data_IF_481767758636
#
_entry.id   IF_481767758636
#
_cell.length_a   1.000
_cell.length_b   1.000
_cell.length_c   1.000
_cell.angle_alpha   90.00
_cell.angle_beta   90.00
_cell.angle_gamma   90.00
#
_symmetry.space_group_name_H-M   'P 1'
#
loop_
_entity.id
_entity.type
_entity.pdbx_description
1 polymer ?
#
# COMPACT_ATOMS: atom_id res chain seq x y z
N UNK A 1 -22.16 -7.78 23.66
CA UNK A 1 -22.26 -7.39 21.53
C UNK A 1 -21.48 -6.46 21.32
N UNK A 2 -22.25 -5.23 21.13
CA UNK A 2 -22.14 -4.06 20.44
C UNK A 2 -20.76 -3.77 21.09
N UNK A 3 -20.51 -3.55 22.61
CA UNK A 3 -18.87 -3.10 22.85
C UNK A 3 -17.70 -3.96 22.31
N UNK A 4 -17.91 -5.38 22.21
CA UNK A 4 -16.97 -6.22 21.95
C UNK A 4 -16.61 -5.95 20.70
N UNK A 5 -17.78 -6.18 19.62
CA UNK A 5 -17.59 -5.29 18.01
C UNK A 5 -16.72 -4.31 18.05
N UNK A 6 -16.94 -3.25 18.82
CA UNK A 6 -16.31 -1.87 18.82
C UNK A 6 -14.83 -2.03 19.69
N UNK A 7 -14.40 -3.05 20.56
CA UNK A 7 -13.26 -3.09 21.26
C UNK A 7 -12.38 -3.66 20.08
N UNK A 8 -13.13 -4.73 19.03
CA UNK A 8 -12.61 -5.57 18.16
C UNK A 8 -11.67 -4.41 16.91
N UNK A 9 -12.78 -3.73 16.95
CA UNK A 9 -12.53 -2.65 16.02
C UNK A 9 -11.17 -1.78 16.18
N UNK A 10 -11.47 -1.39 17.26
CA UNK A 10 -10.03 -0.35 18.36
C UNK A 10 -9.09 -1.04 17.72
N UNK A 11 -8.98 -2.60 18.43
CA UNK A 11 -7.78 -3.26 18.56
C UNK A 11 -7.10 -3.46 17.18
N UNK A 12 -7.99 -3.59 15.93
CA UNK A 12 -7.48 -3.14 14.09
C UNK A 12 -6.74 -2.16 14.13
N UNK A 13 -7.59 -1.27 14.48
CA UNK A 13 -7.32 0.07 14.24
C UNK A 13 -5.42 0.69 15.08
N UNK A 14 -5.42 0.30 16.25
CA UNK A 14 -4.49 0.29 17.35
C UNK A 14 -3.44 -0.62 16.67
N UNK A 15 -3.98 -1.73 16.11
CA UNK A 15 -2.62 -2.76 15.43
C UNK A 15 -2.20 -2.25 13.94
N UNK A 16 -3.50 -1.37 13.35
CA UNK A 16 -2.81 -1.01 11.91
C UNK A 16 -1.42 -0.11 11.93
N UNK A 17 -0.60 -0.67 11.86
CA UNK A 17 0.83 -0.28 10.69
C UNK A 17 0.60 1.49 10.42
N UNK A 18 1.19 2.32 11.29
CA UNK A 18 1.33 3.65 11.14
C UNK A 18 2.36 3.50 9.75
N UNK A 19 2.09 5.27 9.45
CA UNK A 19 2.93 5.01 7.97
C UNK A 19 4.33 5.02 8.48
N UNK A 20 5.26 5.56 8.64
CA UNK A 20 6.03 5.68 9.63
C UNK A 20 6.85 4.52 9.68
N UNK A 21 5.85 3.69 10.71
CA UNK A 21 5.91 2.25 11.02
C UNK A 21 6.13 1.04 9.79
N UNK A 22 5.37 1.71 8.54
CA UNK A 22 5.35 0.83 7.23
C UNK A 22 6.72 0.86 6.53
N UNK A 23 7.09 2.52 6.48
CA UNK A 23 8.52 2.62 5.72
C UNK A 23 9.49 2.28 6.83
N UNK A 24 9.57 2.14 7.98
CA UNK A 24 10.77 1.50 8.13
C UNK A 24 11.01 0.21 8.11
N UNK A 25 9.59 -0.49 7.76
CA UNK A 25 9.50 -2.43 8.02
C UNK A 25 9.76 -2.08 6.47
N UNK A 26 9.87 -1.49 5.33
CA UNK A 26 10.23 -1.42 4.14
C UNK A 26 11.28 -1.42 3.68
N UNK A 27 12.11 -0.19 4.52
CA UNK A 27 13.48 -0.28 4.15
C UNK A 27 14.34 -1.20 4.80
N UNK A 28 14.26 -1.93 6.19
CA UNK A 28 15.01 -2.94 6.85
C UNK A 28 14.71 -4.05 6.60
N UNK A 29 13.26 -4.57 6.02
CA UNK A 29 13.20 -6.16 5.80
C UNK A 29 13.75 -5.93 3.77
N UNK A 30 13.60 -5.13 3.56
CA UNK A 30 14.17 -5.34 1.69
C UNK A 30 15.42 -4.62 1.58
N UNK A 31 15.59 -3.64 2.62
CA UNK A 31 16.73 -3.07 1.70
C UNK A 31 16.46 -1.96 1.14
N UNK A 32 15.01 -1.65 0.88
CA UNK A 32 14.66 -0.51 0.01
C UNK A 32 15.13 0.43 0.39
N UNK A 33 15.86 0.67 -1.21
CA UNK A 33 15.75 2.81 -1.61
C UNK A 33 14.28 3.09 -1.51
N UNK A 34 14.54 4.90 -1.30
CA UNK A 34 13.11 5.66 -1.01
C UNK A 34 13.38 6.91 -1.84
N UNK A 35 12.04 7.62 -2.52
CA UNK A 35 12.43 8.60 -3.46
C UNK A 35 10.94 9.50 -3.41
N UNK A 36 10.79 10.53 -3.48
CA UNK A 36 10.58 11.31 -3.85
C UNK A 36 9.66 11.68 -4.79
N UNK A 37 9.67 11.60 -6.33
CA UNK A 37 9.20 11.68 -7.35
C UNK A 37 9.00 12.68 -7.69
N UNK A 38 7.39 13.44 -7.06
CA UNK A 38 7.15 14.09 -7.25
C UNK A 38 7.68 15.61 -6.06
N UNK A 39 8.54 16.55 -6.84
CA UNK A 39 9.15 17.27 -5.94
C UNK A 39 8.07 18.38 -4.93
N UNK A 40 6.22 18.90 -5.92
CA UNK A 40 5.77 19.43 -5.08
C UNK A 40 4.67 19.07 -4.36
N UNK A 41 5.06 17.28 -4.15
CA UNK A 41 4.27 16.62 -3.64
C UNK A 41 5.04 15.85 -2.68
N UNK A 42 5.24 16.22 -1.73
CA UNK A 42 6.28 15.20 -0.55
C UNK A 42 5.81 14.26 0.23
N UNK A 43 5.03 14.09 -0.23
CA UNK A 43 3.84 12.79 0.91
C UNK A 43 3.64 11.77 -0.06
N UNK A 44 4.12 11.77 -1.01
CA UNK A 44 4.49 10.43 -2.33
C UNK A 44 5.67 10.05 -1.50
N UNK A 45 6.10 8.81 -1.24
CA UNK A 45 7.01 8.37 -1.59
C UNK A 45 7.15 6.54 -1.89
N UNK A 46 7.92 6.40 -3.10
CA UNK A 46 7.83 5.07 -3.98
C UNK A 46 9.05 4.52 -3.02
N UNK A 47 8.96 3.40 -2.97
CA UNK A 47 10.36 2.30 -2.74
C UNK A 47 10.23 1.60 -4.05
N UNK A 48 11.96 1.13 -4.10
CA UNK A 48 12.55 0.71 -5.09
C UNK A 48 13.55 -0.12 -4.68
N UNK A 49 13.41 -1.67 -5.81
CA UNK A 49 14.42 -2.74 -5.09
C UNK A 49 16.08 -2.06 -5.45
N UNK A 50 16.73 -2.44 -4.48
CA UNK A 50 18.36 -1.45 -4.59
C UNK A 50 19.01 -2.22 -5.67
N UNK A 51 18.74 -3.19 -5.97
CA UNK A 51 19.50 -4.19 -7.33
C UNK A 51 19.13 -3.66 -8.68
N UNK A 52 17.98 -3.30 -8.60
CA UNK A 52 17.67 -2.87 -10.46
C UNK A 52 17.05 -1.60 -10.10
N UNK A 53 16.55 -0.84 -9.44
CA UNK A 53 15.96 0.61 -9.12
C UNK A 53 14.36 0.22 -9.54
N UNK A 54 13.65 -0.77 -9.79
CA UNK A 54 12.68 -1.04 -9.68
C UNK A 54 11.38 -0.52 -8.68
N UNK A 55 10.69 0.16 -9.08
CA UNK A 55 8.97 0.44 -7.74
C UNK A 55 8.67 -0.68 -7.60
N UNK A 56 8.53 -0.94 -6.66
CA UNK A 56 7.78 -1.84 -5.93
C UNK A 56 6.39 -1.78 -4.78
N UNK A 57 6.41 -0.46 -4.38
CA UNK A 57 5.61 -0.01 -3.57
C UNK A 57 5.54 1.74 -3.50
N UNK A 58 4.59 2.49 -3.31
CA UNK A 58 4.08 3.23 -2.46
C UNK A 58 3.62 4.08 -1.66
N UNK A 59 3.61 4.81 -1.01
CA UNK A 59 2.52 5.43 -0.03
C UNK A 59 2.53 6.67 -0.34
N UNK A 60 1.11 7.31 0.46
CA UNK A 60 0.68 8.79 0.34
C UNK A 60 -0.14 8.89 1.78
N UNK A 61 -0.13 9.96 2.24
CA UNK A 61 -1.05 10.02 2.98
C UNK A 61 -2.23 11.75 1.72
N UNK A 62 -3.10 11.17 1.54
CA UNK A 62 -4.06 11.87 0.74
C UNK A 62 -5.55 11.98 1.73
N UNK A 63 -6.49 12.89 0.91
CA UNK A 63 -7.76 12.82 1.54
C UNK A 63 -8.79 12.27 0.94
N UNK A 64 -9.51 11.24 1.58
CA UNK A 64 -10.78 10.86 1.29
C UNK A 64 -11.47 10.52 0.40
N UNK A 65 -12.07 12.32 0.27
CA UNK A 65 -12.45 12.47 -0.81
C UNK A 65 -11.72 12.77 -2.55
N UNK A 66 -10.48 13.05 -2.38
CA UNK A 66 -9.64 12.44 -3.77
C UNK A 66 -9.99 11.34 -3.84
N UNK A 67 -9.92 10.31 -3.06
CA UNK A 67 -10.00 9.23 -3.46
C UNK A 67 -11.52 8.08 -4.16
N UNK A 68 -12.28 9.02 -3.46
CA UNK A 68 -13.87 8.87 -4.06
C UNK A 68 -14.24 7.87 -2.99
N UNK A 69 -13.83 8.42 -2.04
CA UNK A 69 -14.30 8.13 -0.70
C UNK A 69 -15.17 8.94 0.36
N UNK A 70 -16.30 8.77 0.67
CA UNK A 70 -17.55 9.41 0.99
C UNK A 70 -16.87 9.41 2.57
N UNK A 71 -16.06 10.13 3.40
CA UNK A 71 -15.16 10.19 4.43
C UNK A 71 -15.06 11.77 4.51
N UNK A 72 -14.91 12.08 5.70
CA UNK A 72 -14.22 13.16 5.91
C UNK A 72 -12.58 12.81 6.37
N UNK A 73 -11.72 13.93 5.44
CA UNK A 73 -10.45 13.72 6.67
C UNK A 73 -9.67 13.08 5.79
N UNK A 74 -8.38 12.23 5.85
CA UNK A 74 -7.34 11.93 5.22
C UNK A 74 -7.25 10.75 5.90
N UNK A 75 -6.08 10.18 4.93
CA UNK A 75 -5.87 8.12 5.14
C UNK A 75 -4.59 8.16 4.75
N UNK A 76 -4.21 7.25 5.54
CA UNK A 76 -2.75 6.87 4.68
C UNK A 76 -3.42 5.40 4.15
N UNK A 77 -2.49 5.26 2.51
CA UNK A 77 -2.38 4.68 1.31
C UNK A 77 -1.25 3.84 1.14
N UNK A 78 -1.28 2.51 0.55
CA UNK A 78 -0.10 2.23 -0.07
C UNK A 78 -0.40 1.27 -1.61
N UNK A 79 0.72 2.02 -2.01
CA UNK A 79 0.73 1.10 -3.44
C UNK A 79 1.51 0.15 -3.81
N UNK A 80 0.53 -1.32 -4.14
CA UNK A 80 2.11 -1.96 -4.44
C UNK A 80 1.59 -2.65 -6.13
N UNK A 81 2.69 -3.26 -6.74
CA UNK A 81 2.68 -3.18 -8.08
C UNK A 81 2.67 -5.30 -8.23
N UNK A 82 1.26 -6.01 -8.43
CA UNK A 82 1.48 -7.05 -8.61
C UNK A 82 1.03 -7.58 -9.78
N UNK A 83 0.77 -8.86 -9.79
CA UNK A 83 0.34 -9.20 -11.16
C UNK A 83 -1.00 -8.91 -11.79
N UNK A 84 -1.23 -8.95 -12.80
CA UNK A 84 -2.72 -7.75 -13.19
C UNK A 84 -4.11 -8.82 -12.72
N UNK A 85 -3.30 -10.09 -12.52
CA UNK A 85 -4.63 -11.27 -12.92
C UNK A 85 -4.66 -10.65 -10.69
N UNK A 86 -3.97 -10.60 -9.77
CA UNK A 86 -4.24 -10.57 -8.53
C UNK A 86 -4.39 -9.35 -7.88
N UNK A 87 -4.16 -8.00 -8.98
CA UNK A 87 -4.90 -6.46 -8.76
C UNK A 87 -6.31 -7.00 -9.38
N UNK A 88 -6.65 -7.46 -10.01
CA UNK A 88 -8.51 -7.40 -10.66
C UNK A 88 -8.73 -8.21 -9.76
N UNK A 89 -8.71 -8.95 -8.70
CA UNK A 89 -9.25 -9.82 -7.63
C UNK A 89 -8.94 -8.76 -6.42
N UNK A 90 -8.51 -8.25 -6.18
CA UNK A 90 -8.32 -7.27 -4.87
C UNK A 90 -8.72 -6.53 -4.99
N UNK A 91 -8.88 -5.60 -6.18
CA UNK A 91 -9.32 -3.87 -6.26
C UNK A 91 -10.78 -3.74 -6.08
N UNK A 92 -11.50 -5.08 -6.06
CA UNK A 92 -12.70 -5.49 -5.67
C UNK A 92 -12.88 -5.50 -4.25
N UNK A 93 -12.50 -6.09 -3.24
CA UNK A 93 -12.63 -6.01 -1.95
C UNK A 93 -12.32 -4.82 -1.27
N UNK A 94 -13.16 -5.06 0.26
CA UNK A 94 -12.58 -3.85 1.25
C UNK A 94 -11.52 -3.96 1.74
N UNK A 95 -11.26 -2.74 1.47
CA UNK A 95 -9.59 -1.95 2.10
C UNK A 95 -8.71 -1.87 0.86
N UNK A 96 -9.06 -2.56 -0.39
CA UNK A 96 -8.51 -1.83 -1.43
C UNK A 96 -9.40 -0.94 -2.63
N UNK A 97 -8.62 -0.81 -3.18
CA UNK A 97 -9.15 0.12 -4.39
C UNK A 97 -8.09 0.54 -6.02
N UNK A 98 -8.83 0.60 -6.71
CA UNK A 98 -8.01 0.94 -7.94
C UNK A 98 -7.00 1.37 -7.40
N UNK A 99 -5.44 1.54 -8.30
CA UNK A 99 -4.49 2.25 -7.94
C UNK A 99 -4.61 3.84 -8.28
N UNK A 100 -4.37 4.52 -7.27
CA UNK A 100 -3.98 6.04 -7.16
C UNK A 100 -2.65 6.43 -7.91
N UNK A 101 -3.11 7.15 -9.14
CA UNK A 101 -1.49 7.27 -9.51
C UNK A 101 -0.84 6.76 -10.54
N UNK A 102 -1.21 5.24 -10.51
CA UNK A 102 -0.40 4.20 -10.76
C UNK A 102 -1.32 3.83 -12.16
N UNK A 103 -0.53 2.61 -13.11
CA UNK A 103 -1.24 2.19 -13.60
C UNK A 103 -2.06 0.70 -13.06
N UNK A 104 -3.48 1.21 -13.37
CA UNK A 104 -4.34 0.53 -12.60
C UNK A 104 -4.70 -1.52 -12.86
N UNK A 105 -4.43 -1.39 -14.14
CA UNK A 105 -3.71 -2.88 -14.22
C UNK A 105 -2.55 -3.86 -13.37
N UNK A 106 -1.63 -2.90 -13.32
CA UNK A 106 -0.69 -3.77 -12.37
C UNK A 106 -0.09 -3.32 -10.84
N UNK A 107 -1.50 -1.93 -10.69
CA UNK A 107 -0.62 -1.70 -9.31
C UNK A 107 -2.43 -1.59 -8.61
N UNK A 108 -1.99 -1.88 -7.01
CA UNK A 108 -3.73 -1.76 -6.41
C UNK A 108 -3.51 -0.92 -5.25
N UNK A 109 -4.05 -0.10 -4.65
CA UNK A 109 -3.94 0.69 -3.46
C UNK A 109 -4.44 -0.38 -2.63
N UNK A 110 -3.99 0.18 -1.15
CA UNK A 110 -4.62 -0.87 -0.04
C UNK A 110 -4.39 0.32 1.00
N UNK A 111 -5.65 0.84 1.56
CA UNK A 111 -6.29 1.62 2.51
C UNK A 111 -5.62 0.97 3.76
N UNK A 112 -4.58 2.21 4.65
CA UNK A 112 -3.72 1.45 5.52
C UNK A 112 -5.12 2.35 7.10
N UNK A 113 -5.78 1.71 6.87
CA UNK A 113 -7.33 1.83 8.04
C UNK A 113 -7.72 1.10 9.03
N UNK A 114 -7.17 -0.48 8.81
CA UNK A 114 -7.08 -1.47 9.72
C UNK A 114 -7.88 -2.44 9.05
N UNK A 115 -8.37 -2.00 7.78
CA UNK A 115 -9.21 -2.87 7.04
C UNK A 115 -8.65 -3.84 6.59
N UNK A 116 -7.09 -4.16 6.22
CA UNK A 116 -6.87 -5.21 5.56
C UNK A 116 -5.56 -5.64 6.76
N UNK A 117 -5.34 -6.69 7.40
CA UNK A 117 -4.81 -6.77 8.07
C UNK A 117 -3.17 -6.91 7.80
N UNK A 118 -2.51 -6.41 8.96
CA UNK A 118 -0.97 -6.27 8.72
C UNK A 118 -0.24 -7.67 8.09
N UNK A 119 -0.67 -8.65 8.41
CA UNK A 119 0.38 -9.57 7.91
C UNK A 119 -0.38 -9.91 6.39
N UNK A 120 -1.49 -9.81 5.88
CA UNK A 120 -1.88 -9.36 4.75
C UNK A 120 -0.88 -8.71 3.75
N UNK A 121 -1.10 -7.67 4.19
CA UNK A 121 0.01 -6.35 3.51
C UNK A 121 1.47 -6.91 3.59
N UNK A 122 2.27 -7.02 4.90
CA UNK A 122 3.32 -7.52 4.36
C UNK A 122 3.81 -9.09 3.25
N UNK A 123 2.59 -9.86 3.34
CA UNK A 123 2.40 -11.01 1.81
C UNK A 123 1.99 -10.09 0.93
N UNK A 124 1.53 -8.79 0.41
CA UNK A 124 1.78 -8.13 -0.79
C UNK A 124 2.93 -7.61 -1.26
N UNK A 125 3.84 -6.95 -0.47
CA UNK A 125 4.36 -6.33 -0.16
C UNK A 125 5.70 -7.42 -0.42
N UNK A 126 5.66 -8.80 -0.21
CA UNK A 126 6.90 -9.60 -0.25
C UNK A 126 6.27 -9.89 -1.73
N UNK A 127 5.26 -10.55 -2.59
CA UNK A 127 5.20 -10.46 -3.66
C UNK A 127 5.67 -9.37 -4.81
N UNK A 128 5.19 -8.41 -4.00
CA UNK A 128 5.63 -6.82 -5.10
C UNK A 128 7.16 -7.16 -4.88
N UNK A 129 7.68 -7.03 -4.24
CA UNK A 129 9.05 -7.16 -4.23
C UNK A 129 9.87 -8.58 -4.92
N UNK A 130 9.26 -9.56 -5.11
CA UNK A 130 9.44 -10.54 -5.58
C UNK A 130 9.24 -10.37 -7.63
N UNK A 131 8.27 -9.48 -7.27
CA UNK A 131 7.66 -9.38 -8.91
C UNK A 131 8.55 -8.45 -9.45
N UNK A 132 8.48 -7.19 -8.70
CA UNK A 132 9.84 -6.25 -8.92
C UNK A 132 11.29 -6.85 -9.65
N UNK A 133 11.70 -8.14 -8.92
CA UNK A 133 13.18 -8.81 -9.45
C UNK A 133 13.28 -9.20 -10.40
N UNK A 134 11.75 -10.12 -10.50
CA UNK A 134 11.69 -11.17 -11.78
C UNK A 134 11.61 -10.54 -13.14
N UNK A 135 12.74 -11.29 -13.53
CA UNK A 135 12.83 -10.42 -15.28
C UNK A 135 12.31 -10.81 -16.10
N UNK A 136 11.18 -11.83 -15.93
CA UNK A 136 10.29 -12.31 -17.40
C UNK A 136 8.88 -10.61 -16.74
N UNK A 137 8.71 -10.56 -15.60
CA UNK A 137 8.26 -9.25 -15.33
C UNK A 137 8.18 -8.06 -15.72
N UNK A 138 9.48 -8.24 -16.60
CA UNK A 138 9.67 -6.74 -17.25
C UNK A 138 8.72 -6.37 -18.90
N UNK A 139 8.36 -7.58 -19.28
CA UNK A 139 7.84 -7.87 -20.68
C UNK A 139 6.51 -7.43 -20.89
#
# INVERSE_FOLDING_TARGET
MIWRRSQKRESAKESAMTLQELHEYIASHYGAESDHPIKEEHSITVFMRPDNKKWFAATKNIGCKSLGIDRAGRIDILNVKLDPRVVATLRVREGFMPAWYMNQNSWVTILLDGSVADEEIREYLDMAYALAGDKRGKR
#
